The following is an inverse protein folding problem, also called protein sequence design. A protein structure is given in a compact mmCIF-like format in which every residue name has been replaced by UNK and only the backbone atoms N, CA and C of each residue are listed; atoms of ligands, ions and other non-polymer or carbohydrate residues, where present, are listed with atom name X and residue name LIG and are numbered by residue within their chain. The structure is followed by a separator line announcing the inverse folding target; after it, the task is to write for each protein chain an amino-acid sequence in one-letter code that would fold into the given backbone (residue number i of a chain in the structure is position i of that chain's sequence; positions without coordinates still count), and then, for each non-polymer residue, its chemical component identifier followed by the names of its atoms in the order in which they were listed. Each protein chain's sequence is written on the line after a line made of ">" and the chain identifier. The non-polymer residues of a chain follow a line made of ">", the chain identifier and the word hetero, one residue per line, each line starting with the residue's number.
data_IF_290480270635
#
_entry.id   IF_290480270635
#
_cell.length_a   1.000
_cell.length_b   1.000
_cell.length_c   1.000
_cell.angle_alpha   90.00
_cell.angle_beta   90.00
_cell.angle_gamma   90.00
#
_symmetry.space_group_name_H-M   'P 1'
#
loop_
_entity.id
_entity.type
_entity.pdbx_description
1 polymer ?
#
# COMPACT_ATOMS: atom_id res chain seq x y z
N UNK A 1 -1.50 12.18 6.60
CA UNK A 1 -0.45 12.39 7.73
C UNK A 1 -0.01 10.63 7.36
N UNK A 2 0.63 10.44 6.33
CA UNK A 2 1.56 9.43 6.48
C UNK A 2 3.00 9.29 6.66
N UNK A 3 3.84 8.99 7.23
CA UNK A 3 5.24 8.62 7.51
C UNK A 3 5.93 9.56 6.99
N UNK A 4 6.38 10.96 6.88
CA UNK A 4 7.53 11.31 5.93
C UNK A 4 9.04 10.07 6.55
N UNK A 5 8.96 9.07 5.47
CA UNK A 5 9.92 8.30 4.83
C UNK A 5 10.98 9.13 4.75
N UNK A 6 11.51 10.00 5.27
CA UNK A 6 12.76 10.96 4.90
C UNK A 6 13.92 9.45 4.50
N UNK A 7 14.63 9.84 3.97
CA UNK A 7 16.07 8.44 3.36
C UNK A 7 16.92 8.51 4.44
N UNK A 8 16.53 9.40 5.86
CA UNK A 8 17.66 9.45 6.94
C UNK A 8 17.31 8.66 8.28
N UNK A 9 16.26 8.17 7.97
CA UNK A 9 15.55 7.63 9.42
C UNK A 9 15.07 6.36 8.63
N UNK A 10 15.06 5.51 7.89
CA UNK A 10 15.47 4.15 7.74
C UNK A 10 16.60 3.65 7.17
N UNK A 11 17.56 2.55 7.30
CA UNK A 11 18.59 1.91 6.57
C UNK A 11 18.14 1.75 5.30
N UNK A 12 16.86 1.77 5.09
CA UNK A 12 16.39 0.54 3.76
C UNK A 12 16.51 1.64 2.34
N UNK A 13 16.81 1.03 1.28
CA UNK A 13 16.19 1.91 -0.13
C UNK A 13 14.74 2.19 -0.29
N UNK A 14 14.44 2.94 -0.40
CA UNK A 14 13.03 3.66 0.01
C UNK A 14 12.56 3.90 -2.17
N UNK A 15 12.06 3.14 -2.38
CA UNK A 15 11.45 2.82 -3.95
C UNK A 15 10.10 3.92 -3.94
N UNK A 16 10.21 5.26 -4.38
CA UNK A 16 8.82 5.94 -4.47
C UNK A 16 8.98 5.84 -6.05
N UNK A 17 7.56 5.56 -6.56
CA UNK A 17 7.20 5.81 -8.11
C UNK A 17 5.68 6.87 -7.57
N UNK A 18 6.20 7.86 -8.32
CA UNK A 18 4.55 8.95 -8.39
C UNK A 18 4.22 8.40 -9.79
N UNK A 19 2.76 8.02 -9.86
CA UNK A 19 2.75 7.55 -10.65
C UNK A 19 1.22 8.56 -11.08
N UNK A 20 1.39 8.92 -11.91
CA UNK A 20 -0.15 10.45 -13.27
C UNK A 20 -0.72 9.43 -13.20
N UNK A 21 -1.48 9.12 -12.59
CA UNK A 21 -2.99 8.54 -12.85
C UNK A 21 -3.75 9.86 -13.54
N UNK A 22 -5.29 8.98 -14.11
CA UNK A 22 -6.46 9.66 -15.08
C UNK A 22 -6.90 11.01 -14.25
N UNK A 23 -7.98 11.57 -14.66
CA UNK A 23 -9.19 12.22 -13.89
C UNK A 23 -10.07 11.56 -13.33
N UNK A 24 -10.38 10.43 -13.87
CA UNK A 24 -10.78 8.80 -13.42
C UNK A 24 -11.15 8.08 -12.20
N UNK A 25 -11.44 8.96 -11.19
CA UNK A 25 -10.76 8.05 -9.96
C UNK A 25 -11.44 6.47 -9.85
N UNK A 26 -11.78 5.84 -10.79
CA UNK A 26 -12.14 4.58 -10.59
C UNK A 26 -11.05 4.09 -11.64
N UNK A 27 -10.85 4.45 -12.83
CA UNK A 27 -9.77 4.11 -13.32
C UNK A 27 -8.44 3.91 -12.42
N UNK A 28 -7.95 4.81 -11.93
CA UNK A 28 -6.67 5.08 -10.81
C UNK A 28 -6.78 3.78 -9.81
N UNK A 29 -7.96 3.61 -9.14
CA UNK A 29 -8.14 2.40 -7.74
C UNK A 29 -8.10 1.24 -8.70
N UNK A 30 -8.69 0.50 -10.07
CA UNK A 30 -8.07 -0.50 -10.74
C UNK A 30 -6.55 -0.35 -11.33
N UNK A 31 -6.47 0.68 -11.65
CA UNK A 31 -4.49 0.56 -11.76
C UNK A 31 -3.71 0.55 -10.40
N UNK A 32 -4.21 1.05 -9.56
CA UNK A 32 -3.36 0.81 -8.31
C UNK A 32 -3.51 -1.35 -7.47
N UNK A 33 -4.76 -1.40 -8.02
CA UNK A 33 -4.86 -2.57 -7.60
C UNK A 33 -3.61 -3.99 -8.77
N UNK A 34 -3.76 -3.23 -10.18
CA UNK A 34 -3.32 -4.09 -10.52
C UNK A 34 -1.68 -3.69 -10.42
N UNK A 35 -0.89 -2.85 -9.93
CA UNK A 35 0.45 -2.12 -9.46
C UNK A 35 0.52 -3.27 -8.22
N UNK A 36 -0.67 -3.50 -7.43
CA UNK A 36 -0.29 -3.72 -6.40
C UNK A 36 -0.07 -5.47 -6.30
N UNK A 37 -0.98 -6.30 -7.18
CA UNK A 37 -0.72 -7.61 -7.42
C UNK A 37 0.57 -8.15 -8.14
N UNK A 38 1.18 -7.09 -9.45
CA UNK A 38 2.26 -7.26 -9.94
C UNK A 38 3.48 -6.84 -9.25
N UNK A 39 3.36 -6.15 -8.10
CA UNK A 39 4.09 -5.54 -7.27
C UNK A 39 4.43 -6.38 -6.21
N UNK A 40 3.60 -7.52 -5.88
CA UNK A 40 2.95 -8.65 -5.24
C UNK A 40 4.06 -9.70 -5.42
N UNK A 41 3.74 -10.72 -6.82
CA UNK A 41 4.31 -10.85 -8.08
C UNK A 41 6.14 -11.09 -8.10
N UNK A 42 6.61 -9.41 -7.96
CA UNK A 42 7.89 -9.45 -8.02
C UNK A 42 8.72 -9.21 -6.70
N UNK A 43 8.17 -9.58 -5.62
CA UNK A 43 8.71 -9.06 -4.61
C UNK A 43 8.94 -10.68 -3.52
N UNK A 44 9.82 -10.92 -3.24
CA UNK A 44 9.92 -11.26 -1.98
C UNK A 44 9.84 -10.68 -0.51
N UNK A 45 8.52 -10.94 0.33
CA UNK A 45 8.27 -10.51 1.33
C UNK A 45 9.16 -11.11 2.50
N UNK A 46 9.80 -10.21 3.01
CA UNK A 46 10.80 -11.03 4.37
C UNK A 46 9.55 -11.65 5.40
N UNK A 47 8.70 -11.26 5.60
CA UNK A 47 7.87 -11.91 6.79
C UNK A 47 6.44 -12.13 6.12
N UNK A 48 5.90 -13.73 6.61
CA UNK A 48 4.82 -13.55 6.16
C UNK A 48 3.32 -12.92 7.11
N UNK A 49 4.00 -12.24 7.92
CA UNK A 49 2.34 -11.35 8.55
C UNK A 49 2.86 -9.99 8.62
N UNK A 50 1.94 -9.07 8.44
CA UNK A 50 2.01 -7.49 8.03
C UNK A 50 0.40 -6.97 8.92
N UNK A 51 0.86 -5.42 9.25
CA UNK A 51 -0.26 -4.95 9.30
C UNK A 51 -1.01 -4.00 8.56
N UNK A 52 -2.15 -4.18 8.02
CA UNK A 52 -3.15 -3.41 6.63
C UNK A 52 -3.93 -2.30 7.89
N UNK A 53 -2.92 -0.76 7.26
CA UNK A 53 -4.01 0.17 7.83
C UNK A 53 -4.96 0.84 7.13
N UNK A 54 -5.93 1.25 7.48
CA UNK A 54 -7.31 1.81 6.97
C UNK A 54 -7.74 3.17 7.66
N UNK A 55 -8.32 3.95 7.11
CA UNK A 55 -9.27 5.20 7.53
C UNK A 55 -10.91 4.68 7.38
N UNK A 56 -11.27 5.10 8.45
CA UNK A 56 -13.30 4.51 8.51
C UNK A 56 -13.02 5.71 9.94
N UNK A 57 -14.16 6.90 8.77
CA UNK A 57 -14.51 8.00 9.65
C UNK A 57 -13.54 8.91 10.53
N UNK A 58 -12.53 9.35 9.71
CA UNK A 58 -11.24 9.77 10.53
C UNK A 58 -11.02 9.48 11.65
N UNK A 59 -10.63 7.78 11.93
CA UNK A 59 -10.26 6.94 12.94
C UNK A 59 -8.97 6.35 12.04
N UNK A 60 -8.29 6.26 12.68
CA UNK A 60 -7.15 4.96 11.99
C UNK A 60 -7.44 3.57 12.56
N UNK A 61 -7.74 2.70 11.88
CA UNK A 61 -7.91 0.94 12.50
C UNK A 61 -6.63 0.44 11.81
N UNK A 62 -6.22 -0.91 12.35
CA UNK A 62 -5.65 -1.65 11.70
C UNK A 62 -5.53 -3.02 12.80
N UNK A 63 -5.37 -4.07 11.29
CA UNK A 63 -5.53 -5.45 11.45
C UNK A 63 -4.00 -5.86 11.35
N UNK A 64 -3.75 -7.10 12.07
CA UNK A 64 -2.91 -7.93 11.86
C UNK A 64 -3.26 -8.90 11.06
N UNK A 65 -2.40 -9.39 9.61
CA UNK A 65 -2.76 -10.38 9.07
C UNK A 65 -1.82 -10.90 8.42
N UNK A 66 -2.05 -12.15 7.55
CA UNK A 66 -1.11 -13.01 6.64
C UNK A 66 -1.11 -11.76 5.17
N UNK A 67 0.23 -11.81 4.98
CA UNK A 67 0.54 -10.94 3.66
C UNK A 67 -0.09 -11.35 2.00
N UNK A 68 -0.09 -13.44 2.23
CA UNK A 68 -0.34 -13.82 0.97
C UNK A 68 -2.15 -13.64 1.28
N UNK A 69 -2.80 -13.60 2.36
CA UNK A 69 -3.96 -13.13 2.69
C UNK A 69 -4.60 -12.43 2.08
N UNK A 70 -4.22 -11.00 2.01
CA UNK A 70 -3.52 -9.74 1.74
C UNK A 70 -3.81 -9.75 0.33
N UNK A 71 -3.05 -10.18 -0.57
CA UNK A 71 -2.98 -10.29 -1.70
C UNK A 71 -4.00 -11.08 -2.42
N UNK A 72 -4.25 -12.35 -2.23
CA UNK A 72 -5.56 -13.25 -2.41
C UNK A 72 -6.57 -12.59 -2.25
N UNK A 73 -7.01 -11.70 -1.16
CA UNK A 73 -8.15 -11.13 -0.93
C UNK A 73 -7.84 -9.63 -1.29
N UNK A 74 -7.21 -9.37 -1.93
CA UNK A 74 -6.73 -7.81 -2.12
C UNK A 74 -8.08 -6.76 -2.78
N UNK A 75 -8.65 -7.42 -3.42
CA UNK A 75 -10.33 -6.32 -3.94
C UNK A 75 -11.57 -6.49 -3.02
N UNK A 76 -11.58 -7.48 -2.18
CA UNK A 76 -12.67 -7.19 -1.05
C UNK A 76 -11.99 -6.44 -0.15
N UNK A 77 -10.67 -6.62 0.12
CA UNK A 77 -9.96 -5.88 1.17
C UNK A 77 -9.63 -4.54 0.92
N UNK A 78 -9.97 -4.13 -0.26
CA UNK A 78 -9.60 -2.80 -0.92
C UNK A 78 -10.79 -2.00 -0.67
N UNK A 79 -12.03 -3.19 -0.89
CA UNK A 79 -13.49 -2.27 -1.09
C UNK A 79 -13.69 -1.95 0.83
N UNK A 80 -13.44 -2.96 1.25
CA UNK A 80 -13.69 -2.96 2.72
C UNK A 80 -13.66 -1.82 3.14
N UNK A 81 -12.01 -1.76 3.32
CA UNK A 81 -10.89 -0.83 3.81
C UNK A 81 -11.48 0.60 2.93
N UNK A 82 -12.23 0.79 2.33
CA UNK A 82 -12.37 2.10 1.25
C UNK A 82 -11.21 2.69 0.73
N UNK A 83 -10.64 1.83 0.33
CA UNK A 83 -9.40 2.20 -1.01
C UNK A 83 -10.06 2.28 -2.08
N UNK A 84 -10.75 1.17 -2.74
CA UNK A 84 -11.03 1.15 -3.68
C UNK A 84 -12.39 2.00 -4.29
N UNK A 85 -12.82 3.24 -3.26
CA UNK A 85 -13.88 3.73 -3.60
C UNK A 85 -13.39 5.49 -3.13
N UNK A 86 -12.08 5.67 -2.52
CA UNK A 86 -10.93 6.39 -2.71
C UNK A 86 -11.60 7.42 -1.35
N UNK A 87 -11.40 6.54 -0.71
CA UNK A 87 -11.53 7.04 1.00
C UNK A 87 -10.63 6.79 1.70
N UNK A 88 -9.45 5.79 0.93
CA UNK A 88 -8.38 5.85 1.99
C UNK A 88 -7.49 5.33 1.19
N UNK A 89 -5.96 4.97 1.92
CA UNK A 89 -4.78 5.26 1.13
C UNK A 89 -4.82 3.82 1.69
N UNK A 90 -3.80 2.54 0.93
CA UNK A 90 -3.41 1.63 1.10
C UNK A 90 -2.15 1.44 1.48
N UNK A 91 -2.49 0.99 3.04
CA UNK A 91 -0.43 0.57 3.66
C UNK A 91 -0.77 -0.79 3.83
N UNK A 92 0.30 -1.39 3.64
CA UNK A 92 0.77 -2.52 4.17
C UNK A 92 1.82 -2.77 4.60
N UNK A 93 2.18 -2.80 6.26
CA UNK A 93 3.78 -3.13 6.60
C UNK A 93 4.30 -4.06 7.41
N UNK A 94 5.62 -4.46 7.70
CA UNK A 94 5.92 -5.70 8.59
C UNK A 94 5.39 -4.82 10.36
N UNK A 95 5.70 -5.68 10.75
CA UNK A 95 5.52 -5.59 12.17
C UNK A 95 6.23 -4.57 12.70
N UNK A 96 7.35 -5.12 12.45
CA UNK A 96 8.96 -3.84 12.94
C UNK A 96 9.06 -3.00 12.22
N UNK A 97 8.09 -2.69 11.03
CA UNK A 97 8.11 -1.89 10.19
C UNK A 97 9.51 -1.82 9.65
N UNK A 98 10.13 -2.54 9.36
CA UNK A 98 11.28 -2.77 8.45
C UNK A 98 11.06 -3.02 7.17
N UNK A 99 9.63 -3.13 6.86
CA UNK A 99 9.53 -3.39 5.24
C UNK A 99 7.95 -2.37 5.06
N UNK A 100 7.44 -2.38 4.23
CA UNK A 100 5.70 -1.60 3.66
C UNK A 100 5.85 -1.25 2.25
N UNK A 101 4.21 -1.08 1.99
CA UNK A 101 4.16 -1.10 0.52
C UNK A 101 3.26 0.17 0.88
N UNK A 102 3.00 0.95 0.10
CA UNK A 102 1.72 2.21 0.40
C UNK A 102 1.52 2.49 -1.23
N UNK A 103 0.38 2.89 -1.27
CA UNK A 103 -0.36 3.70 -2.17
C UNK A 103 -1.15 4.77 -1.20
N UNK A 104 -0.52 6.01 -1.81
CA UNK A 104 -1.17 7.23 -1.42
C UNK A 104 -2.27 7.89 -2.26
N UNK A 105 -3.18 8.13 -2.35
CA UNK A 105 -4.19 8.71 -2.96
C UNK A 105 -4.50 9.94 -3.18
N UNK A 106 -4.34 10.79 -4.15
CA UNK A 106 -4.84 12.14 -4.42
C UNK A 106 -5.55 12.02 -5.28
N UNK A 107 -6.60 13.28 -5.34
CA UNK A 107 -7.92 13.48 -6.17
C UNK A 107 -7.56 13.02 -7.82
N UNK A 108 -6.12 13.43 -8.22
CA UNK A 108 -5.81 13.20 -9.46
C UNK A 108 -4.65 12.18 -10.06
N UNK A 109 -3.48 11.65 -8.60
CA UNK A 109 -2.88 10.58 -8.85
C UNK A 109 -2.81 9.99 -7.74
N UNK A 110 -1.86 8.91 -7.54
CA UNK A 110 -1.56 7.80 -6.63
C UNK A 110 -0.25 7.84 -6.92
N UNK A 111 0.23 7.77 -5.70
CA UNK A 111 2.01 7.35 -5.32
C UNK A 111 1.84 6.14 -4.86
N UNK A 112 2.72 5.55 -5.16
CA UNK A 112 2.88 4.34 -4.86
C UNK A 112 4.50 4.17 -4.35
N UNK A 113 4.79 3.68 -3.04
CA UNK A 113 5.83 3.74 -2.07
C UNK A 113 6.08 2.49 -1.76
N UNK A 114 7.54 2.13 -1.81
CA UNK A 114 7.70 0.62 -1.23
C UNK A 114 9.69 0.80 0.14
N UNK A 115 9.87 0.27 0.93
CA UNK A 115 10.68 0.45 1.46
C UNK A 115 10.96 -1.16 2.20
N UNK A 116 12.22 -1.48 2.49
CA UNK A 116 12.76 -2.72 2.66
C UNK A 116 12.94 -3.86 2.34
N UNK A 117 11.70 -4.07 1.08
CA UNK A 117 11.78 -5.32 -0.17
C UNK A 117 12.26 -5.19 -1.32
N UNK A 118 13.05 -6.42 -1.68
CA UNK A 118 13.80 -6.52 -2.75
C UNK A 118 12.90 -7.19 -3.82
N UNK A 119 13.51 -6.97 -5.05
CA UNK A 119 12.75 -7.46 -6.27
C UNK A 119 13.09 -8.63 -6.77
N UNK A 120 12.68 -9.75 -6.86
CA UNK A 120 12.88 -11.67 -7.05
C UNK A 120 14.15 -11.20 -8.62
#
# INVERSE_FOLDING_TARGET
>A
MIFLLRPNVFPYNIYCIKIFGSTDYKENGRLSITLLKETAKAIKFPVNQGRLFFSKGGKFEVVKLNIAEVFDNLEELSTISRFLTGYADFVLVGDDLEFGVCIERTEYHYEFSMWGLTKI
#
